data_IF_494863397345
#
_entry.id   IF_494863397345
#
_cell.length_a   1.000
_cell.length_b   1.000
_cell.length_c   1.000
_cell.angle_alpha   90.00
_cell.angle_beta   90.00
_cell.angle_gamma   90.00
#
_symmetry.space_group_name_H-M   'P 1'
#
loop_
_entity.id
_entity.type
_entity.pdbx_description
1 polymer ?
#
# COMPACT_ATOMS: atom_id res chain seq x y z
N UNK A 1 15.07 24.94 -13.14
CA UNK A 1 14.42 24.37 -14.66
C UNK A 1 15.32 23.33 -14.62
N UNK A 2 14.60 22.34 -14.70
CA UNK A 2 14.87 20.51 -14.85
C UNK A 2 15.95 19.95 -13.63
N UNK A 3 14.81 18.77 -12.44
CA UNK A 3 14.98 17.39 -13.53
C UNK A 3 14.00 16.90 -12.65
N UNK A 4 13.07 16.29 -13.65
CA UNK A 4 12.22 14.99 -13.47
C UNK A 4 13.35 14.20 -13.11
N UNK A 5 13.48 13.51 -12.46
CA UNK A 5 14.04 12.41 -12.28
C UNK A 5 12.61 11.25 -12.83
N UNK A 6 13.86 10.28 -13.62
CA UNK A 6 13.40 9.83 -14.73
C UNK A 6 13.09 8.32 -13.97
N UNK A 7 11.71 8.59 -14.12
CA UNK A 7 10.88 6.94 -13.62
C UNK A 7 11.92 6.12 -14.58
N UNK A 8 12.46 4.91 -13.65
CA UNK A 8 12.91 4.18 -13.90
C UNK A 8 11.78 3.77 -15.09
N UNK A 9 12.31 3.03 -16.13
CA UNK A 9 11.70 2.84 -17.15
C UNK A 9 10.70 1.27 -16.83
N UNK A 10 9.53 1.44 -16.73
CA UNK A 10 9.15 0.13 -16.02
C UNK A 10 9.28 -0.62 -17.81
N UNK A 11 10.42 -1.41 -17.75
CA UNK A 11 10.49 -2.46 -18.18
C UNK A 11 9.32 -3.24 -18.22
N UNK A 12 8.16 -3.75 -19.41
CA UNK A 12 6.90 -4.22 -19.47
C UNK A 12 7.94 -5.57 -19.54
N UNK A 13 8.75 -6.13 -18.49
CA UNK A 13 8.89 -7.70 -18.00
C UNK A 13 7.63 -8.45 -17.78
N UNK A 14 7.39 -9.11 -18.81
CA UNK A 14 6.33 -10.41 -18.91
C UNK A 14 6.50 -11.25 -17.41
N UNK A 15 6.07 -10.42 -16.71
CA UNK A 15 5.56 -11.20 -15.27
C UNK A 15 4.90 -12.49 -15.40
N UNK A 16 5.20 -13.62 -15.70
CA UNK A 16 4.81 -14.81 -15.60
C UNK A 16 3.64 -15.30 -14.06
N UNK A 17 2.80 -14.42 -14.74
CA UNK A 17 1.78 -14.58 -13.38
C UNK A 17 1.05 -15.68 -13.00
N UNK A 18 0.92 -16.42 -11.61
CA UNK A 18 0.07 -17.52 -11.32
C UNK A 18 -0.77 -17.66 -12.43
N UNK A 19 -0.96 -18.90 -12.30
CA UNK A 19 -2.25 -19.73 -13.10
C UNK A 19 -3.45 -18.61 -13.55
N UNK A 20 -4.01 -18.93 -14.78
CA UNK A 20 -5.28 -17.81 -15.67
C UNK A 20 -5.92 -17.64 -14.53
N UNK A 21 -6.30 -18.69 -13.99
CA UNK A 21 -8.11 -18.88 -12.86
C UNK A 21 -7.35 -17.93 -11.65
N UNK A 22 -6.66 -17.43 -11.26
CA UNK A 22 -6.05 -16.60 -9.98
C UNK A 22 -6.94 -15.74 -9.98
N UNK A 23 -6.89 -14.60 -11.10
CA UNK A 23 -7.01 -13.07 -11.18
C UNK A 23 -8.56 -13.36 -11.46
N UNK A 24 -9.38 -14.76 -11.48
CA UNK A 24 -11.00 -14.01 -11.83
C UNK A 24 -11.69 -15.06 -11.00
N UNK A 25 -11.01 -15.92 -10.43
CA UNK A 25 -11.45 -16.55 -8.80
C UNK A 25 -12.10 -15.87 -7.66
N UNK A 26 -11.23 -14.83 -7.77
CA UNK A 26 -10.85 -13.76 -6.28
C UNK A 26 -12.35 -12.68 -6.01
N UNK A 27 -12.87 -13.02 -4.95
CA UNK A 27 -13.97 -11.96 -4.91
C UNK A 27 -13.66 -10.79 -5.08
N UNK A 28 -14.84 -9.64 -5.61
CA UNK A 28 -14.58 -8.49 -5.29
C UNK A 28 -14.99 -7.87 -4.43
N UNK A 29 -14.14 -7.16 -3.51
CA UNK A 29 -14.87 -5.94 -2.41
C UNK A 29 -15.97 -5.21 -3.38
N UNK A 30 -16.33 -4.46 -2.52
CA UNK A 30 -17.15 -3.18 -2.86
C UNK A 30 -16.19 -1.63 -2.28
N UNK A 31 -16.80 -0.99 -3.44
CA UNK A 31 -16.58 0.76 -3.22
C UNK A 31 -17.82 1.16 -2.47
N UNK A 32 -17.53 2.38 -1.60
CA UNK A 32 -16.22 2.78 -1.47
C UNK A 32 -15.73 1.51 -0.67
N UNK A 33 -14.15 1.36 -0.44
CA UNK A 33 -12.64 0.28 0.47
C UNK A 33 -12.55 1.54 1.26
N UNK A 34 -12.00 0.80 2.74
CA UNK A 34 -11.07 1.44 3.41
C UNK A 34 -10.34 0.52 3.76
N UNK A 35 -8.89 0.51 4.20
CA UNK A 35 -7.84 -0.26 5.40
C UNK A 35 -7.47 0.85 6.17
N UNK A 36 -7.06 0.68 7.46
CA UNK A 36 -6.79 1.32 8.53
C UNK A 36 -6.10 0.63 9.51
N UNK A 37 -5.01 0.25 10.06
CA UNK A 37 -4.55 -0.07 11.53
C UNK A 37 -5.26 0.19 12.52
N UNK A 38 -5.55 -0.30 13.77
CA UNK A 38 -6.37 -0.11 14.61
C UNK A 38 -5.64 0.51 15.40
N UNK A 39 -5.07 1.59 15.92
CA UNK A 39 -4.29 2.00 16.86
C UNK A 39 -4.12 1.10 18.42
N UNK A 40 -5.37 1.00 19.13
CA UNK A 40 -5.40 0.03 19.96
C UNK A 40 -4.63 -1.39 19.85
N UNK A 41 -4.67 -1.81 18.56
CA UNK A 41 -3.85 -2.99 18.16
C UNK A 41 -2.59 -3.09 17.35
N UNK A 42 -2.33 -1.87 17.44
CA UNK A 42 -0.81 -1.94 16.65
C UNK A 42 0.22 -2.78 17.45
N UNK A 43 0.25 -2.64 18.76
CA UNK A 43 0.77 -3.19 19.95
C UNK A 43 0.74 -4.93 19.88
N UNK A 44 -0.79 -5.05 19.45
CA UNK A 44 -1.20 -6.26 19.82
C UNK A 44 -0.82 -7.38 18.48
N UNK A 45 -0.02 -8.56 18.29
CA UNK A 45 0.21 -8.89 17.08
C UNK A 45 -1.09 -9.60 15.77
N UNK A 46 -1.74 -8.37 15.83
CA UNK A 46 -3.08 -8.88 14.88
C UNK A 46 -2.51 -8.16 13.75
N UNK A 47 -1.88 -7.69 13.16
CA UNK A 47 -1.34 -6.93 11.98
C UNK A 47 0.15 -7.76 11.87
N UNK A 48 0.05 -9.01 11.88
CA UNK A 48 1.17 -9.90 11.14
C UNK A 48 1.02 -10.59 10.04
N UNK A 49 2.14 -11.04 8.85
CA UNK A 49 1.63 -11.94 7.64
C UNK A 49 1.11 -13.14 8.48
N UNK A 50 1.82 -13.83 9.46
CA UNK A 50 1.19 -14.86 10.37
C UNK A 50 -0.01 -15.05 10.75
N UNK A 51 -0.44 -13.67 11.49
CA UNK A 51 -1.91 -13.76 11.57
C UNK A 51 -3.03 -13.37 10.75
N UNK A 52 -2.51 -12.72 9.67
CA UNK A 52 -3.45 -12.89 8.34
C UNK A 52 -3.44 -14.40 7.78
N UNK A 53 -2.58 -14.82 7.48
CA UNK A 53 -2.61 -16.63 7.36
C UNK A 53 -3.54 -17.04 8.66
N UNK A 54 -3.38 -17.31 9.67
CA UNK A 54 -4.07 -18.19 10.59
C UNK A 54 -5.39 -18.03 10.63
N UNK A 55 -5.71 -16.28 10.17
CA UNK A 55 -6.78 -16.10 10.30
C UNK A 55 -7.74 -16.05 8.56
N UNK A 56 -7.14 -16.81 8.00
CA UNK A 56 -7.73 -16.82 6.31
C UNK A 56 -7.65 -15.65 5.52
N UNK A 57 -6.75 -14.36 5.99
CA UNK A 57 -6.83 -13.56 5.20
C UNK A 57 -6.19 -13.20 4.09
N UNK A 58 -5.30 -14.23 3.67
CA UNK A 58 -3.90 -14.31 3.16
C UNK A 58 -3.45 -15.76 2.73
N UNK A 59 -3.91 -16.36 1.87
CA UNK A 59 -3.51 -17.65 1.58
C UNK A 59 -1.88 -18.36 1.96
N UNK A 60 -1.11 -18.81 2.50
CA UNK A 60 -0.11 -18.98 2.97
C UNK A 60 0.59 -19.67 1.57
N UNK A 61 0.12 -20.75 0.56
CA UNK A 61 1.08 -21.73 -0.44
C UNK A 61 1.38 -20.56 -1.49
N UNK A 62 0.67 -19.10 -2.11
CA UNK A 62 1.13 -18.48 -2.84
C UNK A 62 1.72 -17.22 -2.81
N UNK A 63 2.91 -16.90 -3.02
CA UNK A 63 4.03 -15.88 -2.68
C UNK A 63 3.88 -15.17 -4.58
N UNK A 64 3.93 -14.02 -4.55
CA UNK A 64 3.82 -13.42 -5.39
C UNK A 64 4.99 -11.89 -5.67
N UNK A 65 5.68 -12.48 -5.19
CA UNK A 65 7.17 -11.67 -5.03
C UNK A 65 7.75 -10.99 -6.23
N UNK A 66 7.59 -11.68 -7.73
CA UNK A 66 7.99 -11.02 -8.91
C UNK A 66 7.03 -9.97 -9.55
N UNK A 67 5.92 -9.79 -8.68
CA UNK A 67 5.02 -8.34 -8.73
C UNK A 67 5.62 -7.09 -8.07
N UNK A 68 6.87 -7.58 -7.67
CA UNK A 68 7.34 -6.34 -6.43
C UNK A 68 8.35 -5.89 -6.54
N UNK A 69 9.16 -4.40 -6.52
CA UNK A 69 10.34 -3.99 -6.62
C UNK A 69 10.39 -2.55 -6.34
N UNK A 70 11.66 -1.88 -5.98
CA UNK A 70 11.80 -0.52 -5.45
C UNK A 70 11.59 0.20 -6.40
N UNK A 71 11.11 0.42 -7.60
CA UNK A 71 10.15 1.15 -8.75
C UNK A 71 8.43 1.51 -7.77
N UNK A 72 8.21 0.67 -7.31
CA UNK A 72 6.69 1.31 -6.69
C UNK A 72 6.84 2.22 -6.25
N UNK A 73 5.29 2.89 -6.45
CA UNK A 73 5.23 4.86 -5.97
C UNK A 73 4.90 5.13 -4.47
N UNK A 74 5.88 5.04 -3.61
CA UNK A 74 5.85 5.15 -2.34
C UNK A 74 6.06 6.88 -1.92
N UNK A 75 5.20 7.92 -1.83
CA UNK A 75 5.62 9.36 -1.68
C UNK A 75 5.37 9.50 0.16
N UNK A 76 6.39 10.11 0.88
CA UNK A 76 6.23 10.39 2.26
C UNK A 76 6.24 11.59 2.18
N UNK A 77 5.87 12.85 3.20
CA UNK A 77 6.41 13.98 3.40
C UNK A 77 7.68 13.89 4.32
N UNK A 78 8.29 15.17 3.37
CA UNK A 78 9.49 15.80 4.20
C UNK A 78 9.48 16.25 6.02
N UNK A 79 8.24 16.08 6.05
CA UNK A 79 7.67 16.50 7.19
C UNK A 79 7.46 15.91 8.46
N UNK A 80 7.20 14.22 7.69
CA UNK A 80 7.20 13.32 8.69
C UNK A 80 8.51 12.35 8.74
N UNK A 81 8.77 11.91 10.24
CA UNK A 81 10.15 11.11 10.53
C UNK A 81 10.20 9.69 9.63
N UNK A 82 8.80 8.86 9.20
CA UNK A 82 8.78 8.26 8.29
C UNK A 82 9.96 8.45 6.81
N UNK A 83 10.72 7.97 6.16
CA UNK A 83 11.28 8.04 5.00
C UNK A 83 11.24 7.36 4.18
N UNK A 84 11.49 7.06 2.81
CA UNK A 84 11.49 6.05 1.42
C UNK A 84 12.55 4.17 1.71
N UNK A 85 13.50 4.83 2.99
CA UNK A 85 13.91 3.71 3.79
C UNK A 85 13.21 2.67 4.08
N UNK A 86 12.13 3.44 4.57
CA UNK A 86 10.64 2.53 5.32
C UNK A 86 10.30 1.29 4.30
N UNK A 87 9.87 1.92 3.43
CA UNK A 87 9.42 1.45 2.09
C UNK A 87 10.37 0.28 1.04
N UNK A 88 11.38 1.04 1.33
CA UNK A 88 12.60 0.16 0.31
C UNK A 88 13.64 -0.04 0.92
N UNK A 89 14.38 -1.15 0.66
CA UNK A 89 13.79 -2.14 -1.12
C UNK A 89 13.02 -2.98 -0.14
N UNK A 90 12.44 -3.68 -1.17
CA UNK A 90 11.68 -4.77 -1.11
C UNK A 90 12.15 -5.80 -0.10
N UNK A 91 11.65 -6.46 0.63
CA UNK A 91 12.77 -7.77 1.22
C UNK A 91 11.44 -8.56 1.62
N UNK A 92 10.12 -8.74 1.57
CA UNK A 92 9.21 -9.93 2.18
C UNK A 92 9.18 -10.61 1.45
N UNK A 93 8.06 -11.43 1.47
CA UNK A 93 7.25 -12.20 1.03
C UNK A 93 5.78 -11.49 0.86
N UNK A 94 5.22 -11.20 -0.65
CA UNK A 94 4.48 -10.69 -0.36
C UNK A 94 3.04 -11.64 -1.17
N UNK A 95 1.97 -11.30 -0.87
CA UNK A 95 0.54 -11.78 -0.42
C UNK A 95 -0.70 -11.08 -1.55
N UNK A 96 -1.08 -12.26 -2.08
CA UNK A 96 -2.80 -11.30 -2.26
C UNK A 96 -3.36 -11.34 -0.95
N UNK A 97 -3.75 -9.91 -0.93
CA UNK A 97 -5.08 -9.38 -0.02
C UNK A 97 -6.75 -9.20 -0.39
N UNK A 98 -6.36 -8.35 -1.09
CA UNK A 98 -8.12 -8.24 -1.82
C UNK A 98 -8.24 -7.78 -3.26
N UNK A 99 -9.04 -8.19 -4.21
CA UNK A 99 -9.51 -7.50 -5.35
C UNK A 99 -10.13 -6.76 -4.78
N UNK A 100 -9.87 -5.58 -5.53
CA UNK A 100 -11.28 -4.16 -5.69
C UNK A 100 -11.86 -4.55 -6.92
N UNK A 101 -13.19 -3.67 -7.20
CA UNK A 101 -13.88 -3.74 -8.49
C UNK A 101 -12.77 -3.31 -9.82
N UNK A 102 -12.94 -3.98 -10.81
CA UNK A 102 -12.44 -3.49 -12.22
C UNK A 102 -12.90 -2.01 -12.73
N UNK A 103 -11.91 -1.65 -13.56
CA UNK A 103 -11.97 -0.37 -13.61
C UNK A 103 -11.40 -0.31 -15.21
N UNK A 104 -12.47 0.14 -15.94
CA UNK A 104 -12.14 -0.04 -17.70
C UNK A 104 -11.35 -1.20 -17.85
N UNK A 105 -11.96 -2.09 -17.22
CA UNK A 105 -11.25 -3.47 -17.91
C UNK A 105 -9.80 -3.55 -16.87
N UNK A 106 -9.42 -3.13 -16.12
CA UNK A 106 -8.30 -3.08 -15.52
C UNK A 106 -8.47 -3.83 -14.19
N UNK A 107 -8.02 -4.85 -14.00
CA UNK A 107 -7.69 -5.58 -12.18
C UNK A 107 -7.38 -4.47 -11.50
N UNK A 108 -7.75 -4.34 -10.35
CA UNK A 108 -7.24 -3.46 -9.12
C UNK A 108 -7.11 -4.32 -8.31
N UNK A 109 -6.16 -4.80 -7.45
CA UNK A 109 -5.49 -5.81 -6.28
C UNK A 109 -4.69 -4.77 -5.79
N UNK A 110 -4.93 -5.73 -4.31
CA UNK A 110 -4.13 -5.20 -2.87
C UNK A 110 -3.27 -6.57 -3.03
N UNK A 111 -2.09 -6.31 -2.62
CA UNK A 111 -1.46 -6.67 -1.86
C UNK A 111 -0.50 -7.09 -0.64
N UNK A 112 -0.05 -7.67 0.28
CA UNK A 112 0.49 -7.81 1.44
C UNK A 112 1.84 -8.08 1.45
N UNK A 113 3.00 -7.34 2.40
CA UNK A 113 3.97 -7.94 2.45
C UNK A 113 4.83 -7.63 3.95
N UNK A 114 5.72 -7.58 4.46
CA UNK A 114 6.68 -7.25 5.87
C UNK A 114 7.74 -6.83 4.93
N UNK A 115 7.93 -5.27 4.98
CA UNK A 115 9.25 -4.82 4.77
C UNK A 115 10.33 -4.70 5.63
N UNK A 116 10.37 -4.84 7.46
CA UNK A 116 11.08 -5.38 7.93
C UNK A 116 10.69 -6.73 8.83
N UNK A 117 11.64 -7.37 10.01
CA UNK A 117 11.40 -8.64 10.39
C UNK A 117 11.21 -8.10 12.06
N UNK A 118 11.44 -6.63 12.39
CA UNK A 118 11.22 -6.14 13.52
C UNK A 118 9.83 -5.72 14.11
N UNK A 119 9.35 -6.71 14.76
CA UNK A 119 7.79 -6.43 15.73
C UNK A 119 6.85 -5.36 15.66
N UNK A 120 7.84 -4.15 15.19
CA UNK A 120 6.95 -2.88 15.59
C UNK A 120 6.82 -2.50 14.23
N UNK A 121 7.00 -3.34 13.27
CA UNK A 121 6.54 -2.65 12.04
C UNK A 121 5.08 -3.29 11.58
N UNK A 122 4.44 -2.26 10.84
CA UNK A 122 3.42 -3.33 10.30
C UNK A 122 3.50 -3.47 8.81
N UNK A 123 2.80 -4.71 8.21
CA UNK A 123 2.41 -4.75 6.88
C UNK A 123 2.55 -3.29 6.08
N UNK A 124 3.02 -4.04 5.21
CA UNK A 124 2.40 -3.10 3.86
C UNK A 124 1.84 -3.19 2.93
N UNK A 125 0.75 -2.28 2.35
CA UNK A 125 -0.16 -2.86 1.00
C UNK A 125 -0.15 -2.12 0.09
N UNK A 126 0.23 -2.59 -0.74
CA UNK A 126 0.87 -2.28 -1.96
C UNK A 126 -0.54 -2.59 -2.75
N UNK A 127 -1.13 -1.69 -3.72
CA UNK A 127 -1.96 -1.65 -4.84
C UNK A 127 -1.50 -1.61 -6.17
N UNK A 128 -2.01 -2.34 -7.03
CA UNK A 128 -1.14 -2.93 -7.83
C UNK A 128 -2.81 -2.72 -9.68
N UNK A 129 -2.49 -2.31 -10.45
CA UNK A 129 -2.93 -2.56 -11.25
C UNK A 129 -2.60 -3.15 -12.79
N UNK A 130 -4.04 -3.86 -13.34
CA UNK A 130 -3.26 -4.77 -14.41
C UNK A 130 -4.00 -4.79 -15.65
N UNK A 131 -3.49 -4.12 -16.93
CA UNK A 131 -4.29 -5.06 -18.08
C UNK A 131 -4.66 -6.39 -18.20
N UNK A 132 -6.01 -5.79 -19.17
CA UNK A 132 -6.68 -7.43 -19.60
C UNK A 132 -5.69 -8.56 -19.85
N UNK A 133 -4.48 -8.32 -20.54
CA UNK A 133 -3.93 -9.37 -20.57
C UNK A 133 -2.40 -9.71 -19.20
N UNK A 134 -3.12 -9.14 -18.15
CA UNK A 134 -2.79 -8.84 -16.86
C UNK A 134 -1.43 -8.85 -16.72
N UNK A 135 -0.71 -8.05 -17.89
CA UNK A 135 0.41 -6.85 -17.37
C UNK A 135 0.26 -6.16 -16.15
N UNK A 136 1.08 -5.89 -15.44
CA UNK A 136 1.17 -5.17 -14.37
C UNK A 136 1.47 -3.57 -15.00
N UNK A 137 0.60 -2.65 -15.15
CA UNK A 137 0.48 -1.11 -15.41
C UNK A 137 0.95 0.00 -14.20
N UNK A 138 0.79 -0.03 -13.28
CA UNK A 138 1.49 0.47 -12.17
C UNK A 138 1.26 -0.04 -10.83
N UNK A 139 1.70 0.76 -9.61
CA UNK A 139 1.85 0.15 -8.27
C UNK A 139 2.71 1.14 -7.16
N UNK A 140 1.42 1.15 -6.22
CA UNK A 140 1.46 1.69 -5.24
C UNK A 140 1.55 1.44 -3.63
N UNK A 141 2.54 1.96 -2.83
CA UNK A 141 2.30 1.68 -1.48
C UNK A 141 1.01 2.25 -0.87
N UNK A 142 0.25 2.09 -0.34
CA UNK A 142 -1.14 2.46 0.16
C UNK A 142 -1.28 2.69 1.53
N UNK A 143 -0.82 1.35 2.17
CA UNK A 143 -1.06 1.22 4.00
C UNK A 143 0.71 0.98 4.14
N UNK A 144 1.00 1.48 5.38
CA UNK A 144 2.38 0.82 5.55
C UNK A 144 1.99 1.34 7.35
N UNK A 145 3.82 0.69 7.94
CA UNK A 145 3.71 2.21 9.38
C UNK A 145 4.61 1.08 10.36
N UNK A 146 5.03 1.74 11.09
CA UNK A 146 5.66 1.20 12.64
C UNK A 146 5.12 1.87 13.77
N UNK A 147 5.77 1.09 15.25
CA UNK A 147 5.09 1.38 16.25
C UNK A 147 6.27 1.74 17.32
N UNK A 148 6.61 2.45 17.64
CA UNK A 148 7.22 3.32 18.29
C UNK A 148 7.24 4.47 19.07
N UNK A 149 7.79 5.13 20.07
CA UNK A 149 7.44 6.32 21.16
C UNK A 149 6.86 7.13 20.19
N UNK A 150 7.55 7.35 18.62
CA UNK A 150 6.95 8.28 17.78
C UNK A 150 6.85 7.21 16.79
N UNK A 151 5.15 6.78 16.23
CA UNK A 151 4.66 5.90 15.51
C UNK A 151 4.41 6.74 14.30
N UNK A 152 4.15 5.98 13.23
CA UNK A 152 4.01 6.58 11.87
C UNK A 152 3.01 5.71 11.21
N UNK A 153 1.86 5.87 10.70
CA UNK A 153 0.63 4.75 10.48
C UNK A 153 0.09 5.66 9.07
N UNK A 154 0.17 4.90 7.94
CA UNK A 154 -0.60 4.75 6.79
C UNK A 154 -1.85 4.31 6.42
N UNK A 155 -2.92 5.19 6.13
CA UNK A 155 -4.06 4.55 5.99
C UNK A 155 -4.64 4.56 4.25
N UNK A 156 -5.31 3.75 3.91
CA UNK A 156 -5.94 4.55 2.62
C UNK A 156 -7.51 3.89 2.64
N UNK A 157 -8.36 4.76 1.25
CA UNK A 157 -9.51 5.05 1.09
C UNK A 157 -9.37 4.82 -0.23
N UNK A 158 -10.50 4.14 -0.55
CA UNK A 158 -10.57 4.65 -2.12
C UNK A 158 -12.59 4.27 -2.53
N UNK A 159 -12.74 5.65 -3.17
CA UNK A 159 -13.92 6.08 -3.35
C UNK A 159 -14.94 4.95 -4.57
N UNK A 160 -16.16 5.45 -4.99
CA UNK A 160 -16.67 5.00 -5.82
C UNK A 160 -16.27 5.66 -7.48
N UNK A 161 -15.71 6.57 -7.40
CA UNK A 161 -15.13 7.33 -8.94
C UNK A 161 -13.35 6.68 -8.91
N UNK A 162 -13.07 5.57 -8.03
CA UNK A 162 -11.63 5.24 -8.09
C UNK A 162 -10.72 6.65 -7.79
N UNK A 163 -10.81 7.37 -6.83
CA UNK A 163 -9.79 8.64 -6.05
C UNK A 163 -9.51 7.55 -4.91
N UNK A 164 -8.18 7.18 -4.92
CA UNK A 164 -7.32 6.98 -3.67
C UNK A 164 -6.91 7.97 -3.15
N UNK A 165 -7.46 8.22 -1.36
CA UNK A 165 -7.08 9.14 -0.85
C UNK A 165 -6.32 8.12 0.41
N UNK A 166 -4.97 8.25 0.39
CA UNK A 166 -3.79 7.88 1.53
C UNK A 166 -3.39 8.91 2.14
N UNK A 167 -4.00 8.87 3.47
CA UNK A 167 -3.53 9.44 5.07
C UNK A 167 -2.12 8.97 5.70
N UNK A 168 -1.12 9.43 6.02
CA UNK A 168 0.09 9.71 6.41
C UNK A 168 -0.32 10.16 7.96
N UNK A 169 -0.22 9.40 9.24
CA UNK A 169 -0.35 9.94 10.57
C UNK A 169 0.98 9.41 11.74
N UNK A 170 1.37 10.91 11.94
CA UNK A 170 2.66 10.55 12.90
C UNK A 170 2.31 10.99 14.07
N UNK A 171 2.53 10.35 15.20
CA UNK A 171 2.30 10.41 16.52
C UNK A 171 3.23 9.88 17.59
N UNK A 172 3.21 11.18 18.21
CA UNK A 172 4.55 10.96 19.34
C UNK A 172 3.89 10.68 20.88
N UNK A 173 4.30 9.95 21.92
CA UNK A 173 3.75 9.32 23.18
C UNK A 173 5.15 9.67 23.97
N UNK A 174 4.88 10.81 24.98
CA UNK A 174 5.14 11.22 26.15
C UNK A 174 4.66 10.02 27.19
N UNK A 175 5.71 9.14 27.27
CA UNK A 175 5.53 7.64 28.29
C UNK A 175 5.35 8.56 29.53
N UNK A 176 5.99 9.56 29.96
CA UNK A 176 6.32 10.01 31.83
C UNK A 176 5.15 10.97 31.82
N UNK A 177 4.33 11.68 30.88
CA UNK A 177 3.01 12.05 31.07
C UNK A 177 1.68 11.60 30.40
N UNK A 178 2.38 10.31 30.01
CA UNK A 178 0.94 9.17 29.31
C UNK A 178 -0.04 9.94 28.07
N UNK A 179 0.71 10.67 27.74
CA UNK A 179 0.12 12.03 26.42
C UNK A 179 0.87 12.09 25.02
N UNK A 180 -0.20 12.24 24.23
CA UNK A 180 0.40 12.73 22.95
C UNK A 180 0.81 14.19 22.69
N UNK A 181 2.34 13.86 22.51
CA UNK A 181 2.56 15.57 22.20
C UNK A 181 2.88 15.78 21.04
N UNK A 182 3.07 15.18 19.86
CA UNK A 182 2.67 16.14 18.81
C UNK A 182 1.98 14.84 17.84
N UNK A 183 1.37 15.41 16.74
CA UNK A 183 0.91 14.65 15.98
C UNK A 183 0.38 15.56 14.58
N UNK A 184 0.70 14.85 13.30
CA UNK A 184 0.68 15.28 11.98
C UNK A 184 -0.13 14.40 11.24
N UNK A 185 -0.73 15.03 10.53
CA UNK A 185 -1.41 14.31 9.19
C UNK A 185 -1.37 14.58 8.46
N UNK A 186 -0.47 14.01 7.02
CA UNK A 186 -0.59 14.45 5.66
C UNK A 186 -1.17 13.44 4.81
N UNK A 187 -2.32 14.37 4.03
CA UNK A 187 -2.99 13.06 3.14
C UNK A 187 -2.75 13.71 1.83
N UNK A 188 -2.41 12.93 1.15
CA UNK A 188 -2.42 12.67 -0.68
C UNK A 188 -3.45 12.05 -1.54
N UNK A 189 -3.92 12.81 -2.52
CA UNK A 189 -5.13 12.10 -3.19
C UNK A 189 -4.60 11.85 -4.52
N UNK A 190 -5.05 10.82 -5.03
CA UNK A 190 -4.58 10.10 -6.49
C UNK A 190 -5.51 9.32 -7.07
N UNK A 191 -5.87 9.49 -8.44
CA UNK A 191 -7.27 9.08 -9.33
C UNK A 191 -6.10 7.93 -9.97
N UNK A 192 -7.18 6.70 -10.03
CA UNK A 192 -6.74 5.96 -11.16
C UNK A 192 -7.27 6.05 -12.02
N UNK A 193 -6.70 6.44 -13.57
CA UNK A 193 -7.07 6.72 -14.63
C UNK A 193 -7.57 5.65 -15.57
N UNK A 194 -8.24 5.89 -16.51
CA UNK A 194 -9.04 4.99 -17.26
C UNK A 194 -7.90 3.99 -18.14
N UNK A 195 -6.48 4.38 -17.99
CA UNK A 195 -5.26 3.28 -18.43
C UNK A 195 -5.33 2.80 -17.75
N UNK A 196 -5.28 2.89 -16.45
CA UNK A 196 -4.94 2.09 -14.95
C UNK A 196 -3.88 2.59 -14.68
N UNK A 197 -3.63 4.01 -14.82
CA UNK A 197 -2.20 4.28 -14.16
C UNK A 197 -2.68 5.30 -13.02
N UNK A 198 -1.91 5.33 -11.70
CA UNK A 198 -2.06 5.68 -11.05
C UNK A 198 -1.78 7.27 -10.76
N UNK A 199 -2.13 8.55 -10.37
CA UNK A 199 -1.81 9.54 -10.53
C UNK A 199 -2.53 10.78 -9.78
N UNK A 200 -1.12 11.74 -8.49
CA UNK A 200 -1.57 12.40 -8.02
C UNK A 200 -2.57 13.47 -8.81
N UNK A 201 -3.73 13.91 -7.73
CA UNK A 201 -4.24 14.50 -7.91
C UNK A 201 -3.73 15.85 -7.44
N UNK A 202 -2.88 17.20 -8.12
CA UNK A 202 -2.46 18.51 -7.60
C UNK A 202 -3.69 19.47 -7.43
N UNK A 203 -4.39 19.20 -6.59
CA UNK A 203 -4.86 20.73 -5.90
C UNK A 203 -4.08 21.66 -6.68
N UNK A 204 -5.19 22.44 -7.61
CA UNK A 204 -4.35 23.99 -7.76
C UNK A 204 -4.38 24.70 -6.91
N UNK A 205 -3.29 25.47 -6.01
CA UNK A 205 -3.54 26.44 -5.44
C UNK A 205 -4.04 27.46 -5.95
N UNK A 206 -5.50 27.79 -4.93
CA UNK A 206 -6.26 29.28 -5.58
C UNK A 206 -5.56 30.42 -5.47
#
# INVERSE_FOLDING_TARGET
MINCKDKPNLQHEKIVLPKINFWESQPSSSLPFEFKYHPDSIMDFFYTIENYKSTGKIAAQNSFNTLFSDATLFRVSDDLMAKDENGYPYKGNAYFFKKLPDFHNHKIMLFTYENSNQEYYLPYMELQTFDKDKLLIDKMIVAGGFAKDCSWNRSFSIDKNFTLTVTDTESCFDTEKEDIVDEKTIVWKYQIQENGRILEIKEKAL
#
